data_IF_879578850475
#
_entry.id   IF_879578850475
#
_cell.length_a   1.000
_cell.length_b   1.000
_cell.length_c   1.000
_cell.angle_alpha   90.00
_cell.angle_beta   90.00
_cell.angle_gamma   90.00
#
_symmetry.space_group_name_H-M   'P 1'
#
loop_
_entity.id
_entity.type
_entity.pdbx_description
1 polymer ?
#
# COMPACT_ATOMS: atom_id res chain seq x y z
N UNK A 1 -60.74 15.48 24.80
CA UNK A 1 -59.58 14.17 24.64
C UNK A 1 -58.98 14.04 25.87
N UNK A 2 -60.03 12.67 26.20
CA UNK A 2 -59.88 12.61 27.24
C UNK A 2 -58.24 12.74 28.04
N UNK A 3 -58.47 12.22 29.48
CA UNK A 3 -57.08 12.75 29.98
C UNK A 3 -55.90 10.73 30.03
N UNK A 4 -57.10 9.88 29.71
CA UNK A 4 -56.56 8.25 29.55
C UNK A 4 -55.79 8.58 28.07
N UNK A 5 -56.08 9.47 27.11
CA UNK A 5 -55.55 9.42 26.15
C UNK A 5 -53.99 10.03 25.96
N UNK A 6 -54.18 11.08 26.83
CA UNK A 6 -52.73 12.14 26.58
C UNK A 6 -52.08 11.30 27.85
N UNK A 7 -52.21 10.53 28.94
CA UNK A 7 -51.52 9.83 29.62
C UNK A 7 -50.85 8.98 28.83
N UNK A 8 -51.72 7.78 27.69
CA UNK A 8 -51.54 7.04 26.81
C UNK A 8 -50.16 7.54 26.12
N UNK A 9 -50.49 8.45 25.80
CA UNK A 9 -49.39 9.11 24.39
C UNK A 9 -48.03 9.63 25.01
N UNK A 10 -48.31 9.64 26.50
CA UNK A 10 -47.02 10.34 27.12
C UNK A 10 -46.24 9.04 27.85
N UNK A 11 -46.95 8.06 27.71
CA UNK A 11 -45.77 6.87 28.43
C UNK A 11 -45.20 6.24 26.42
N UNK A 12 -45.77 6.15 25.72
CA UNK A 12 -45.12 6.05 24.27
C UNK A 12 -44.09 6.70 24.45
N UNK A 13 -44.08 8.11 24.11
CA UNK A 13 -43.00 8.91 24.07
C UNK A 13 -41.92 9.08 25.23
N UNK A 14 -42.05 8.21 26.35
CA UNK A 14 -41.12 7.78 27.23
C UNK A 14 -40.65 6.63 27.10
N UNK A 15 -40.89 5.61 26.18
CA UNK A 15 -40.20 4.22 26.11
C UNK A 15 -39.18 4.17 24.98
N UNK A 16 -38.77 5.66 24.28
CA UNK A 16 -37.54 5.95 22.95
C UNK A 16 -36.48 5.91 23.54
N UNK A 17 -35.87 5.50 24.94
CA UNK A 17 -34.40 5.79 25.24
C UNK A 17 -33.73 4.59 24.34
N UNK A 18 -32.99 5.09 23.35
CA UNK A 18 -31.82 4.81 23.14
C UNK A 18 -31.49 2.96 22.99
N UNK A 19 -31.58 2.81 22.00
CA UNK A 19 -31.06 1.70 21.10
C UNK A 19 -30.07 2.23 20.45
N UNK A 20 -28.42 2.98 20.96
CA UNK A 20 -27.57 2.94 20.54
C UNK A 20 -26.34 1.74 20.59
N UNK A 21 -26.85 0.64 19.39
CA UNK A 21 -26.32 -0.30 19.49
C UNK A 21 -25.04 0.42 18.86
N UNK A 22 -24.21 0.80 19.26
CA UNK A 22 -22.78 0.43 18.82
C UNK A 22 -22.75 -0.76 18.25
N UNK A 23 -22.59 -1.11 17.52
CA UNK A 23 -22.24 -2.51 16.37
C UNK A 23 -20.96 -2.25 17.03
N UNK A 24 -20.33 -3.13 17.31
CA UNK A 24 -18.90 -3.41 18.11
C UNK A 24 -18.47 -4.02 16.51
N UNK A 25 -18.10 -3.47 15.47
CA UNK A 25 -17.51 -3.81 13.93
C UNK A 25 -16.57 -4.37 14.41
N UNK A 26 -16.20 -5.67 14.67
CA UNK A 26 -15.29 -6.37 15.14
C UNK A 26 -14.00 -6.60 13.64
N UNK A 27 -13.67 -5.78 12.94
CA UNK A 27 -12.76 -5.88 11.81
C UNK A 27 -11.62 -6.26 11.96
N UNK A 28 -11.75 -7.90 12.95
CA UNK A 28 -10.87 -8.89 12.80
C UNK A 28 -10.83 -9.36 11.26
N UNK A 29 -10.63 -9.16 10.48
CA UNK A 29 -10.67 -9.85 8.96
C UNK A 29 -9.59 -11.21 9.37
N UNK A 30 -9.64 -12.59 9.58
CA UNK A 30 -8.77 -13.39 10.12
C UNK A 30 -8.23 -13.43 8.03
N UNK A 31 -7.02 -13.64 8.40
CA UNK A 31 -5.78 -13.68 8.08
C UNK A 31 -6.47 -15.73 6.68
N UNK A 32 -6.47 -15.08 5.74
CA UNK A 32 -6.64 -15.93 4.69
C UNK A 32 -5.70 -17.63 5.05
N UNK A 33 -6.08 -18.29 5.16
CA UNK A 33 -5.49 -19.46 5.45
C UNK A 33 -4.93 -20.27 4.11
N UNK A 34 -4.16 -19.74 3.16
CA UNK A 34 -3.40 -20.75 2.25
C UNK A 34 -3.45 -21.91 2.48
N UNK A 35 -4.17 -22.72 2.52
CA UNK A 35 -3.77 -24.60 1.94
C UNK A 35 -2.86 -24.97 1.24
N UNK A 36 -1.71 -23.87 1.20
CA UNK A 36 -0.56 -24.84 0.30
C UNK A 36 -0.44 -26.15 0.70
N UNK A 37 -0.81 -27.25 -0.34
CA UNK A 37 -0.48 -28.28 -0.07
C UNK A 37 0.82 -28.21 -1.79
N UNK A 38 1.51 -28.07 -1.04
CA UNK A 38 3.20 -27.81 -1.77
C UNK A 38 4.39 -27.21 -0.11
N UNK A 39 4.68 -28.58 0.22
CA UNK A 39 5.54 -28.76 1.37
C UNK A 39 7.17 -28.36 0.45
N UNK A 40 7.22 -28.10 -0.55
CA UNK A 40 8.41 -28.58 -1.57
C UNK A 40 8.39 -27.15 -2.49
N UNK A 41 7.49 -26.32 -2.54
CA UNK A 41 7.55 -25.21 -3.30
C UNK A 41 8.17 -23.52 -2.24
N UNK A 42 9.81 -23.68 -2.32
CA UNK A 42 10.04 -22.59 -2.47
C UNK A 42 9.28 -20.95 -2.54
N UNK A 43 8.46 -20.93 -1.46
CA UNK A 43 7.52 -19.70 -1.91
C UNK A 43 7.96 -18.59 -1.99
N UNK A 44 9.35 -18.53 -2.47
CA UNK A 44 10.05 -16.82 -3.12
C UNK A 44 9.62 -15.99 -4.53
N UNK A 45 8.18 -16.31 -4.63
CA UNK A 45 8.05 -15.21 -5.96
C UNK A 45 6.80 -14.39 -4.95
N UNK A 46 7.75 -14.14 -4.36
CA UNK A 46 7.40 -12.53 -3.34
C UNK A 46 6.75 -11.18 -4.47
N UNK A 47 5.63 -10.86 -4.60
CA UNK A 47 4.64 -10.24 -5.64
C UNK A 47 5.61 -9.05 -5.84
N UNK A 48 6.41 -8.50 -5.10
CA UNK A 48 6.87 -7.47 -4.79
C UNK A 48 7.93 -7.49 -5.57
N UNK A 49 9.12 -8.78 -5.58
CA UNK A 49 10.09 -8.65 -6.80
C UNK A 49 9.46 -8.85 -7.79
N UNK A 50 8.61 -9.64 -8.64
CA UNK A 50 7.46 -9.99 -9.39
C UNK A 50 7.28 -8.48 -9.80
N UNK A 51 6.84 -7.46 -9.57
CA UNK A 51 6.18 -5.78 -9.25
C UNK A 51 8.37 -5.22 -9.81
N UNK A 52 9.12 -5.03 -9.08
CA UNK A 52 10.25 -4.30 -9.36
C UNK A 52 11.04 -4.65 -10.69
N UNK A 53 10.89 -6.10 -10.75
CA UNK A 53 10.85 -6.57 -12.37
C UNK A 53 10.43 -6.27 -13.52
N UNK A 54 8.98 -5.84 -13.31
CA UNK A 54 8.29 -5.56 -14.29
C UNK A 54 8.22 -4.18 -14.66
N UNK A 55 8.38 -3.18 -13.24
CA UNK A 55 8.63 -2.01 -13.36
C UNK A 55 10.14 -1.30 -14.03
N UNK A 56 11.17 -2.12 -13.95
CA UNK A 56 12.43 -2.07 -14.45
C UNK A 56 12.56 -2.23 -15.96
N UNK A 57 11.83 -3.42 -16.32
CA UNK A 57 11.58 -3.64 -17.91
C UNK A 57 10.29 -2.94 -18.56
N UNK A 58 9.66 -1.60 -18.11
CA UNK A 58 9.28 -0.90 -19.11
C UNK A 58 9.74 0.07 -19.66
N UNK A 59 10.10 0.31 -20.94
CA UNK A 59 10.77 0.74 -21.64
C UNK A 59 10.16 2.72 -21.66
N UNK A 60 8.82 2.50 -21.42
CA UNK A 60 7.97 4.27 -21.34
C UNK A 60 7.16 4.54 -19.68
N UNK A 61 7.85 4.05 -18.80
CA UNK A 61 7.33 3.77 -17.53
C UNK A 61 6.48 5.38 -16.76
N UNK A 62 5.60 5.46 -16.42
CA UNK A 62 4.77 6.45 -16.16
C UNK A 62 3.88 6.31 -15.09
N UNK A 63 4.46 6.69 -13.53
CA UNK A 63 3.60 6.26 -12.25
C UNK A 63 2.39 6.51 -12.47
N UNK A 64 1.93 7.62 -12.71
CA UNK A 64 0.33 8.11 -13.02
C UNK A 64 -0.44 7.38 -13.89
N UNK A 65 0.23 6.37 -15.04
CA UNK A 65 -0.47 5.50 -15.70
C UNK A 65 -0.81 3.82 -14.89
N UNK A 66 0.57 3.20 -14.66
CA UNK A 66 0.75 2.11 -13.27
C UNK A 66 -0.24 2.37 -12.19
N UNK A 67 -0.24 3.54 -11.32
CA UNK A 67 -1.41 3.35 -10.21
C UNK A 67 -2.35 3.45 -10.84
N UNK A 68 -3.32 3.99 -12.04
CA UNK A 68 -4.19 4.04 -12.27
C UNK A 68 -4.76 2.94 -12.48
N UNK A 69 -3.64 2.42 -13.51
CA UNK A 69 -4.50 0.60 -14.21
C UNK A 69 -4.16 -0.37 -12.24
N UNK A 70 -2.99 0.04 -11.65
CA UNK A 70 -3.71 -1.43 -10.13
C UNK A 70 -4.85 -0.30 -9.38
N UNK A 71 -5.15 0.68 -9.31
CA UNK A 71 -6.59 1.40 -8.85
C UNK A 71 -7.93 0.28 -9.60
N UNK A 72 -7.62 0.61 -10.96
CA UNK A 72 -8.62 -0.17 -11.70
C UNK A 72 -9.04 -1.81 -10.79
N UNK A 73 -7.66 -2.27 -11.01
CA UNK A 73 -7.44 -3.68 -10.85
C UNK A 73 -7.30 -4.43 -9.39
N UNK A 74 -7.67 -3.06 -8.33
CA UNK A 74 -7.51 -3.38 -7.65
C UNK A 74 -6.28 -4.36 -6.71
N UNK A 75 -5.37 -4.54 -7.39
CA UNK A 75 -4.07 -5.28 -7.05
C UNK A 75 -4.09 -5.37 -6.15
N UNK A 76 -3.43 -6.02 -5.06
CA UNK A 76 -3.21 -6.25 -3.99
C UNK A 76 -1.12 -6.85 -4.28
N UNK A 77 -0.22 -6.60 -2.88
CA UNK A 77 0.54 -7.13 -3.33
C UNK A 77 0.70 -8.05 -1.53
N UNK A 78 1.15 -9.21 -2.13
CA UNK A 78 1.08 -10.10 -0.58
C UNK A 78 3.00 -10.26 -0.50
N UNK A 79 3.46 -9.91 0.83
CA UNK A 79 4.45 -10.62 1.26
C UNK A 79 4.25 -11.70 2.54
N UNK A 80 5.41 -12.83 2.13
CA UNK A 80 5.20 -13.92 2.98
C UNK A 80 6.47 -14.26 3.31
N UNK A 81 6.80 -14.21 5.22
CA UNK A 81 7.70 -14.86 5.89
C UNK A 81 6.99 -16.37 6.61
N UNK A 82 8.01 -16.70 7.11
CA UNK A 82 7.93 -17.82 8.10
C UNK A 82 6.91 -17.48 9.15
N UNK A 83 6.68 -16.40 9.75
CA UNK A 83 5.64 -16.31 11.11
C UNK A 83 4.62 -15.05 10.44
N UNK A 84 4.66 -14.42 9.12
CA UNK A 84 3.93 -13.59 9.00
C UNK A 84 3.18 -13.20 7.71
N UNK A 85 2.52 -12.68 7.50
CA UNK A 85 2.55 -12.22 6.39
C UNK A 85 1.97 -10.23 6.32
N UNK A 86 1.83 -9.62 4.91
CA UNK A 86 1.88 -8.66 4.88
C UNK A 86 1.30 -8.41 3.66
N UNK A 87 0.40 -7.61 3.67
CA UNK A 87 -0.34 -6.90 1.96
C UNK A 87 -0.17 -5.71 2.16
N UNK A 88 -0.49 -5.14 0.87
CA UNK A 88 -0.53 -3.69 0.55
C UNK A 88 -1.11 -3.58 -0.80
N UNK A 89 -2.01 -2.58 -0.92
CA UNK A 89 -2.80 -2.08 -2.44
C UNK A 89 -1.46 -1.81 -3.05
N UNK A 90 -1.20 -2.52 -4.57
CA UNK A 90 -0.30 -2.24 -5.12
C UNK A 90 -0.37 -0.81 -5.63
N UNK A 91 -1.42 -0.02 -5.66
CA UNK A 91 -1.48 1.34 -6.35
C UNK A 91 -0.73 2.31 -4.99
N UNK A 92 -1.27 1.92 -3.62
CA UNK A 92 -0.23 2.58 -2.57
C UNK A 92 0.71 2.26 -2.79
N UNK A 93 1.34 1.20 -3.01
CA UNK A 93 3.01 1.03 -3.11
C UNK A 93 3.70 1.81 -4.08
N UNK A 94 3.18 1.41 -5.38
CA UNK A 94 3.69 2.25 -6.31
C UNK A 94 3.51 4.00 -5.96
N UNK A 95 2.62 4.27 -5.28
CA UNK A 95 2.74 5.59 -5.05
C UNK A 95 3.71 5.88 -3.57
N UNK A 96 4.10 5.16 -3.17
CA UNK A 96 5.26 4.79 -1.94
C UNK A 96 6.31 5.07 -2.69
N UNK A 97 6.78 4.26 -3.26
CA UNK A 97 8.07 4.16 -4.65
C UNK A 97 8.17 5.50 -5.46
N UNK A 98 7.09 5.96 -5.63
CA UNK A 98 7.64 7.40 -6.19
C UNK A 98 7.83 8.50 -5.57
N UNK A 99 7.28 8.79 -4.26
CA UNK A 99 7.58 9.31 -3.38
C UNK A 99 8.86 9.34 -2.49
N UNK A 100 9.25 8.08 -2.94
CA UNK A 100 10.87 7.84 -2.11
C UNK A 100 11.52 7.93 -3.25
N UNK A 101 11.35 7.76 -4.50
CA UNK A 101 12.52 8.29 -5.75
C UNK A 101 12.83 9.36 -6.02
N UNK A 102 11.29 10.55 -5.48
CA UNK A 102 11.40 11.89 -5.86
C UNK A 102 12.07 12.79 -4.40
N UNK A 103 12.44 11.90 -3.34
CA UNK A 103 12.27 12.36 -2.20
C UNK A 103 14.00 12.14 -1.67
N UNK A 104 14.46 10.80 -2.66
CA UNK A 104 15.59 10.06 -2.43
C UNK A 104 17.35 10.38 -3.36
N UNK A 105 18.15 10.77 -2.99
CA UNK A 105 19.28 11.52 -3.63
C UNK A 105 20.05 10.14 -4.39
N UNK A 106 20.24 9.29 -3.62
CA UNK A 106 20.56 7.97 -3.65
C UNK A 106 19.86 6.93 -3.31
N UNK A 107 20.53 5.75 -3.68
CA UNK A 107 19.64 4.07 -3.83
C UNK A 107 19.30 3.88 -2.59
N UNK A 108 20.51 4.15 -1.39
CA UNK A 108 20.33 3.78 0.20
C UNK A 108 19.28 4.73 0.74
N UNK A 109 19.29 6.07 0.47
CA UNK A 109 17.97 7.49 1.21
C UNK A 109 16.82 6.36 0.47
N UNK A 110 16.51 6.09 -0.42
CA UNK A 110 15.35 5.27 -1.24
C UNK A 110 15.06 4.07 -0.58
N UNK A 111 15.81 3.44 0.06
CA UNK A 111 15.37 2.04 0.38
C UNK A 111 14.89 2.56 2.02
N UNK A 112 16.28 3.17 2.69
CA UNK A 112 15.59 3.70 3.94
C UNK A 112 13.77 4.48 3.92
N UNK A 113 13.59 5.17 3.01
CA UNK A 113 12.21 5.50 3.28
C UNK A 113 11.57 4.69 2.94
N UNK A 114 11.22 3.68 2.06
CA UNK A 114 10.49 2.17 2.06
C UNK A 114 10.72 1.55 3.19
N UNK A 115 11.61 1.31 3.81
CA UNK A 115 11.68 0.44 5.06
C UNK A 115 11.40 1.35 6.17
N UNK A 116 11.47 2.63 6.45
CA UNK A 116 10.42 3.27 7.22
C UNK A 116 9.12 3.09 7.47
N UNK A 117 8.91 3.34 5.97
CA UNK A 117 7.10 3.00 5.96
C UNK A 117 6.55 1.87 5.84
N UNK A 118 7.21 0.97 5.25
CA UNK A 118 7.28 -0.06 5.26
C UNK A 118 7.87 -1.59 6.26
N UNK A 119 7.88 -1.13 7.87
CA UNK A 119 9.10 -2.34 8.90
C UNK A 119 8.66 -3.70 8.62
N UNK A 120 6.84 -3.98 8.09
CA UNK A 120 6.88 -5.44 8.46
C UNK A 120 7.51 -6.08 6.86
N UNK A 121 8.35 -5.20 6.24
CA UNK A 121 9.42 -6.36 5.02
C UNK A 121 10.52 -5.48 4.77
N UNK A 122 10.88 -5.31 5.97
CA UNK A 122 12.78 -4.60 6.18
C UNK A 122 13.36 -5.39 5.79
N UNK A 123 13.72 -6.01 6.12
CA UNK A 123 14.90 -7.70 6.32
C UNK A 123 14.51 -8.27 4.75
N UNK A 124 12.94 -8.06 3.70
CA UNK A 124 13.24 -8.44 2.53
C UNK A 124 13.42 -7.07 1.26
N UNK A 125 13.33 -6.07 1.54
CA UNK A 125 14.13 -4.83 1.60
C UNK A 125 15.80 -4.43 1.31
N UNK A 126 15.59 -4.88 3.18
CA UNK A 126 17.27 -4.59 2.76
C UNK A 126 18.37 -5.96 1.70
N UNK A 127 17.77 -6.84 1.54
CA UNK A 127 17.81 -7.84 0.99
C UNK A 127 17.66 -7.95 -0.89
N UNK A 128 17.04 -6.77 -0.96
CA UNK A 128 16.33 -7.17 -2.63
C UNK A 128 17.52 -6.25 -3.39
N UNK A 129 18.04 -7.00 -4.14
CA UNK A 129 19.42 -6.53 -5.21
C UNK A 129 18.11 -5.45 -6.49
N UNK A 130 17.35 -6.07 -6.76
CA UNK A 130 16.68 -5.44 -7.14
C UNK A 130 16.32 -3.66 -6.95
N UNK A 131 16.48 -2.93 -5.77
CA UNK A 131 16.33 -1.62 -5.59
C UNK A 131 16.80 -0.56 -6.21
N UNK A 132 18.05 -1.45 -6.27
CA UNK A 132 18.96 -0.11 -7.13
C UNK A 132 18.41 0.70 -8.47
N UNK A 133 18.38 -0.79 -8.90
CA UNK A 133 17.91 -0.96 -10.34
C UNK A 133 16.38 -0.30 -10.28
N UNK A 134 15.61 -0.44 -9.47
CA UNK A 134 14.33 0.19 -9.06
C UNK A 134 14.79 1.72 -8.74
N UNK A 135 15.33 2.13 -7.98
CA UNK A 135 15.90 3.33 -7.88
C UNK A 135 16.21 4.50 -9.18
N UNK A 136 16.90 3.72 -10.11
CA UNK A 136 17.45 4.27 -10.99
C UNK A 136 16.06 4.84 -12.20
N UNK A 137 15.52 3.74 -12.66
CA UNK A 137 13.89 3.40 -13.04
C UNK A 137 12.97 4.96 -12.84
N UNK A 138 13.08 4.83 -11.21
CA UNK A 138 11.83 5.09 -10.46
C UNK A 138 12.04 7.04 -10.70
N UNK A 139 13.45 7.54 -10.43
CA UNK A 139 14.21 8.37 -10.64
C UNK A 139 13.75 9.20 -11.67
N UNK A 140 14.31 8.37 -12.91
CA UNK A 140 14.44 9.36 -14.28
C UNK A 140 12.68 9.65 -14.30
N UNK A 141 11.65 9.29 -13.83
CA UNK A 141 10.21 9.34 -14.12
C UNK A 141 9.21 10.64 -12.96
N UNK A 142 10.39 10.85 -12.17
CA UNK A 142 10.14 11.82 -10.86
C UNK A 142 10.37 13.22 -11.16
N UNK A 143 9.73 14.19 -10.75
CA UNK A 143 10.18 15.84 -11.18
C UNK A 143 11.58 15.96 -10.39
N UNK A 144 12.44 15.28 -9.50
CA UNK A 144 13.58 15.52 -9.23
C UNK A 144 14.31 14.85 -9.90
N UNK A 145 14.57 13.92 -10.23
CA UNK A 145 15.10 13.03 -11.29
C UNK A 145 15.05 13.96 -12.61
N UNK A 146 14.28 14.81 -12.83
CA UNK A 146 14.34 15.86 -14.42
C UNK A 146 14.63 16.91 -14.08
N UNK A 147 14.86 17.45 -12.92
CA UNK A 147 15.44 18.66 -12.51
C UNK A 147 17.14 18.28 -12.57
N UNK A 148 17.64 17.23 -11.57
CA UNK A 148 18.62 16.48 -12.54
C UNK A 148 19.44 15.98 -13.25
N UNK A 149 18.46 15.52 -14.61
CA UNK A 149 18.63 15.43 -15.63
C UNK A 149 18.94 16.56 -16.83
N UNK A 150 18.97 17.60 -16.05
CA UNK A 150 19.03 19.13 -16.93
C UNK A 150 20.60 19.40 -16.73
N UNK A 151 21.26 19.12 -18.34
CA UNK A 151 22.84 20.05 -18.36
C UNK A 151 22.39 21.49 -17.80
N UNK A 152 24.01 21.49 -17.15
CA UNK A 152 24.29 22.16 -16.14
C UNK A 152 24.77 23.74 -17.31
N UNK A 153 23.86 23.69 -18.52
CA UNK A 153 23.75 24.47 -19.59
C UNK A 153 23.86 25.93 -18.86
N UNK A 154 23.31 26.50 -17.88
CA UNK A 154 23.35 28.13 -16.75
C UNK A 154 23.43 27.96 -15.82
N UNK A 155 25.02 28.02 -15.79
CA UNK A 155 26.03 28.96 -14.40
C UNK A 155 26.41 29.88 -15.21
N UNK A 156 25.45 30.90 -15.26
CA UNK A 156 26.08 32.30 -15.68
C UNK A 156 26.46 33.26 -14.35
#
# INVERSE_FOLDING_TARGET
>A
MNTLQKTLALIIILLIPSVNLTAQDYKEQLAPIYITMAKDQQVSTNSFTTLHRKLIKIETFKFRNEIKKADLNQSILVFFSDDAFFTIEKAEYLKLIRKAANRSENALEFTNFLKKRLPKIEGYLENDASLLQLFEVAQEHTTHGKFHSFPEFYSI
#
